data_IF_748403567849
#
_entry.id   IF_748403567849
#
_cell.length_a   1.000
_cell.length_b   1.000
_cell.length_c   1.000
_cell.angle_alpha   90.00
_cell.angle_beta   90.00
_cell.angle_gamma   90.00
#
_symmetry.space_group_name_H-M   'P 1'
#
loop_
_entity.id
_entity.type
_entity.pdbx_description
1 polymer ?
#
# COMPACT_ATOMS: atom_id res chain seq x y z
N UNK A 1 -48.74 38.62 15.96
CA UNK A 1 -47.95 39.37 15.71
C UNK A 1 -47.00 38.92 17.11
N UNK A 2 -45.84 38.52 16.75
CA UNK A 2 -44.53 37.69 17.84
C UNK A 2 -44.46 39.13 18.56
N UNK A 3 -44.06 38.94 19.70
CA UNK A 3 -43.88 39.84 21.04
C UNK A 3 -42.62 40.10 20.57
N UNK A 4 -42.03 41.25 20.78
CA UNK A 4 -40.80 41.84 21.23
C UNK A 4 -40.15 41.82 21.97
N UNK A 5 -40.79 40.54 23.04
CA UNK A 5 -39.51 40.55 23.96
C UNK A 5 -39.19 39.00 23.96
N UNK A 6 -40.19 38.24 23.53
CA UNK A 6 -40.54 36.67 22.98
C UNK A 6 -39.01 36.48 21.74
N UNK A 7 -39.03 37.40 20.58
CA UNK A 7 -38.21 37.72 19.66
C UNK A 7 -36.71 37.74 19.89
N UNK A 8 -36.57 38.71 21.37
CA UNK A 8 -35.55 39.03 21.54
C UNK A 8 -35.06 38.38 22.99
N UNK A 9 -35.68 37.13 23.51
CA UNK A 9 -35.04 36.55 24.39
C UNK A 9 -35.18 35.29 22.98
N UNK A 10 -35.51 34.82 22.40
CA UNK A 10 -35.00 33.59 21.36
C UNK A 10 -33.91 34.13 20.64
N UNK A 11 -33.33 34.89 20.24
CA UNK A 11 -32.25 35.72 19.62
C UNK A 11 -31.48 35.34 20.61
N UNK A 12 -31.16 36.03 21.59
CA UNK A 12 -30.32 35.92 22.99
C UNK A 12 -29.89 34.71 23.47
N UNK A 13 -30.83 33.66 23.26
CA UNK A 13 -30.89 32.28 23.60
C UNK A 13 -29.85 31.32 22.30
N UNK A 14 -30.47 31.56 21.26
CA UNK A 14 -29.54 31.14 20.45
C UNK A 14 -28.49 31.83 19.58
N UNK A 15 -27.79 33.19 19.94
CA UNK A 15 -26.67 33.91 19.88
C UNK A 15 -25.96 32.92 21.21
N UNK A 16 -26.45 32.78 22.43
CA UNK A 16 -25.83 32.32 23.66
C UNK A 16 -25.50 30.43 23.69
N UNK A 17 -26.52 30.35 22.88
CA UNK A 17 -25.75 28.88 22.27
C UNK A 17 -24.81 28.33 21.35
N UNK A 18 -24.79 29.95 20.37
CA UNK A 18 -24.03 29.43 19.30
C UNK A 18 -22.93 29.75 19.97
N UNK A 19 -22.70 31.29 20.56
CA UNK A 19 -21.30 31.53 20.95
C UNK A 19 -20.61 30.61 22.55
N UNK A 20 -21.35 29.51 23.00
CA UNK A 20 -20.61 28.64 24.07
C UNK A 20 -20.02 27.44 22.72
N UNK A 21 -20.65 27.01 21.09
CA UNK A 21 -20.20 26.22 20.46
C UNK A 21 -19.22 26.57 20.29
N UNK A 22 -18.84 27.70 19.67
CA UNK A 22 -17.55 28.60 19.09
C UNK A 22 -16.50 28.55 19.96
N UNK A 23 -16.38 29.44 21.16
CA UNK A 23 -15.71 28.41 22.51
C UNK A 23 -15.26 27.09 23.05
N UNK A 24 -16.17 26.65 22.73
CA UNK A 24 -15.99 24.94 22.86
C UNK A 24 -14.92 24.50 22.03
N UNK A 25 -15.73 24.88 20.68
CA UNK A 25 -14.84 24.54 19.38
C UNK A 25 -12.83 25.49 19.44
N UNK A 26 -13.32 26.59 20.02
CA UNK A 26 -11.67 26.94 19.89
C UNK A 26 -11.10 26.45 21.23
N UNK A 27 -11.42 26.30 22.51
CA UNK A 27 -11.21 25.40 23.35
C UNK A 27 -10.27 24.26 23.07
N UNK A 28 -11.14 23.26 22.18
CA UNK A 28 -10.72 22.07 21.82
C UNK A 28 -9.37 21.87 21.03
N UNK A 29 -9.38 23.43 19.97
CA UNK A 29 -8.68 23.53 19.14
C UNK A 29 -7.48 24.15 19.58
N UNK A 30 -7.26 24.81 20.92
CA UNK A 30 -6.28 25.04 21.57
C UNK A 30 -5.49 24.14 22.68
N UNK A 31 -6.32 23.48 22.75
CA UNK A 31 -6.27 21.49 23.90
C UNK A 31 -5.55 21.09 23.09
N UNK A 32 -6.24 20.98 21.57
CA UNK A 32 -5.61 19.47 20.37
C UNK A 32 -4.92 19.60 19.44
N UNK A 33 -5.08 21.12 19.16
CA UNK A 33 -3.72 21.47 18.22
C UNK A 33 -2.63 22.62 18.99
N UNK A 34 -2.09 21.24 20.34
CA UNK A 34 -0.28 21.56 20.63
C UNK A 34 0.14 22.56 19.24
N UNK A 35 0.02 23.69 19.63
CA UNK A 35 0.85 24.18 18.89
C UNK A 35 2.26 23.22 17.57
N UNK A 36 1.22 23.51 16.21
CA UNK A 36 1.77 22.96 14.75
C UNK A 36 2.38 23.67 14.32
N UNK A 37 3.28 24.72 14.66
CA UNK A 37 4.46 25.60 14.15
C UNK A 37 5.50 24.57 13.91
N UNK A 38 6.02 23.82 12.88
CA UNK A 38 6.75 22.84 12.68
C UNK A 38 6.90 22.09 13.11
N UNK A 39 7.72 20.68 12.02
CA UNK A 39 8.08 19.78 12.52
C UNK A 39 7.13 18.13 12.54
N UNK A 40 6.99 17.46 11.78
CA UNK A 40 6.63 16.31 11.25
C UNK A 40 5.60 15.42 12.44
N UNK A 41 4.53 15.27 12.12
CA UNK A 41 3.59 13.91 12.39
C UNK A 41 4.57 13.11 12.15
N UNK A 42 5.06 12.35 12.47
CA UNK A 42 5.55 10.98 12.61
C UNK A 42 4.99 9.68 11.33
N UNK A 43 3.76 10.40 11.14
CA UNK A 43 3.47 9.38 10.00
C UNK A 43 3.42 10.31 9.11
N UNK A 44 4.30 10.60 7.83
CA UNK A 44 4.43 11.01 6.65
C UNK A 44 3.59 9.86 6.10
N UNK A 45 2.21 10.61 5.44
CA UNK A 45 1.65 9.77 4.51
C UNK A 45 2.23 10.46 2.97
N UNK A 46 2.99 9.89 2.13
CA UNK A 46 3.23 10.83 0.96
C UNK A 46 2.36 9.88 -0.29
N UNK A 47 1.43 11.11 -0.02
CA UNK A 47 0.84 10.85 -1.78
C UNK A 47 1.89 11.13 -2.34
N UNK A 48 2.65 10.78 -3.09
CA UNK A 48 3.09 10.78 -4.27
C UNK A 48 2.18 11.55 -5.49
N UNK A 49 2.39 12.69 -5.49
CA UNK A 49 1.55 13.55 -6.78
C UNK A 49 2.82 13.86 -7.20
N UNK A 50 2.64 12.67 -8.49
CA UNK A 50 4.07 13.16 -9.75
C UNK A 50 5.44 14.27 -9.63
N UNK A 51 6.51 14.36 -10.17
CA UNK A 51 7.69 15.16 -10.10
C UNK A 51 8.08 15.68 -9.20
N UNK A 52 9.29 15.89 -8.08
CA UNK A 52 10.42 16.79 -9.19
C UNK A 52 11.39 15.61 -8.60
N UNK A 53 12.37 15.42 -8.97
CA UNK A 53 14.34 15.01 -9.63
C UNK A 53 14.85 15.52 -8.34
N UNK A 54 14.46 15.38 -7.03
CA UNK A 54 15.88 15.64 -6.19
C UNK A 54 17.15 14.29 -6.19
N UNK A 55 18.32 15.13 -7.01
CA UNK A 55 19.56 14.65 -7.19
C UNK A 55 20.23 13.77 -5.63
N UNK A 56 19.51 12.85 -5.90
CA UNK A 56 20.02 11.28 -5.21
C UNK A 56 20.40 10.32 -6.31
N UNK A 57 21.32 9.73 -6.25
CA UNK A 57 21.67 8.50 -6.91
C UNK A 57 20.62 7.73 -6.88
N UNK A 58 20.13 7.66 -8.25
CA UNK A 58 18.62 6.75 -8.72
C UNK A 58 19.77 5.34 -8.76
N UNK A 59 18.88 4.65 -7.24
CA UNK A 59 19.85 3.18 -7.03
C UNK A 59 18.50 2.19 -8.12
N UNK A 60 19.55 2.17 -8.96
CA UNK A 60 18.88 0.90 -10.33
C UNK A 60 18.42 -0.52 -9.36
N UNK A 61 17.39 -0.66 -9.55
CA UNK A 61 16.49 -1.76 -9.08
C UNK A 61 17.67 -3.12 -9.00
N UNK A 62 18.35 -3.36 -10.10
CA UNK A 62 19.53 -4.32 -10.41
C UNK A 62 20.42 -4.30 -9.10
N UNK A 63 20.78 -3.40 -8.51
CA UNK A 63 21.63 -2.85 -7.38
C UNK A 63 21.49 -3.06 -6.09
N UNK A 64 19.96 -2.87 -6.08
CA UNK A 64 19.43 -3.22 -4.95
C UNK A 64 18.86 -4.45 -4.63
N UNK A 65 18.93 -5.53 -5.83
CA UNK A 65 18.46 -6.65 -5.78
C UNK A 65 20.02 -7.41 -5.71
N UNK A 66 20.96 -6.73 -5.98
CA UNK A 66 22.34 -7.37 -5.65
C UNK A 66 22.38 -7.27 -4.18
N UNK A 67 22.20 -6.43 -3.63
CA UNK A 67 22.25 -5.95 -2.19
C UNK A 67 21.32 -6.60 -1.16
N UNK A 68 20.58 -7.21 -1.67
CA UNK A 68 19.25 -8.27 -0.97
C UNK A 68 19.22 -8.49 -0.14
N UNK A 69 19.02 -8.66 0.84
CA UNK A 69 18.95 -9.83 2.07
C UNK A 69 17.76 -11.14 2.25
N UNK A 70 18.13 -12.43 1.42
CA UNK A 70 17.07 -13.42 1.74
C UNK A 70 15.90 -13.37 2.77
N UNK A 71 16.73 -13.57 4.04
CA UNK A 71 16.26 -13.59 4.94
C UNK A 71 15.19 -12.67 5.28
N UNK A 72 15.64 -11.09 4.98
CA UNK A 72 14.77 -10.72 5.48
C UNK A 72 13.36 -10.54 4.60
N UNK A 73 13.67 -10.94 3.35
CA UNK A 73 12.55 -11.40 2.05
C UNK A 73 11.94 -12.38 2.78
N UNK A 74 12.21 -13.61 3.15
CA UNK A 74 11.63 -14.41 4.37
C UNK A 74 10.65 -13.91 5.38
N UNK A 75 11.46 -12.83 5.84
CA UNK A 75 9.88 -12.31 6.71
C UNK A 75 9.27 -11.48 6.07
N UNK A 76 9.23 -10.45 4.54
CA UNK A 76 8.12 -10.09 3.72
C UNK A 76 7.39 -11.40 3.12
N UNK A 77 7.71 -12.37 3.05
CA UNK A 77 7.11 -13.48 2.29
C UNK A 77 5.92 -13.67 3.48
N UNK A 78 5.71 -13.77 4.81
CA UNK A 78 4.89 -13.93 5.98
C UNK A 78 3.49 -12.99 5.37
N UNK A 79 3.52 -12.04 4.69
CA UNK A 79 2.53 -11.14 4.08
C UNK A 79 1.71 -12.04 3.02
N UNK A 80 2.54 -12.75 2.34
CA UNK A 80 2.29 -13.82 1.29
C UNK A 80 1.37 -15.23 1.77
N UNK A 81 1.75 -15.91 2.96
CA UNK A 81 1.29 -17.36 3.03
C UNK A 81 -0.25 -17.20 3.46
N UNK A 82 -1.01 -16.38 3.63
CA UNK A 82 -1.98 -16.72 3.77
C UNK A 82 -2.40 -17.11 2.60
N UNK A 83 -2.42 -16.66 1.19
CA UNK A 83 -2.87 -17.23 0.12
C UNK A 83 -1.64 -18.18 -0.95
N UNK A 84 -0.52 -17.79 -0.34
CA UNK A 84 0.56 -18.88 -1.36
C UNK A 84 1.38 -19.09 -0.81
N UNK A 85 1.81 -20.75 -0.89
CA UNK A 85 2.57 -21.57 -1.16
C UNK A 85 4.10 -21.60 -1.61
N UNK A 86 5.34 -22.14 -1.12
CA UNK A 86 6.67 -22.33 -1.90
C UNK A 86 6.46 -23.31 -2.29
N UNK A 87 5.97 -24.95 -1.88
CA UNK A 87 6.06 -26.29 -2.45
C UNK A 87 5.69 -26.33 -3.70
N UNK A 88 6.26 -26.88 -5.05
CA UNK A 88 5.74 -27.27 -5.93
C UNK A 88 4.49 -27.71 -6.16
N UNK A 89 3.41 -27.35 -7.01
CA UNK A 89 2.41 -27.73 -6.94
C UNK A 89 0.99 -27.64 -5.87
N UNK A 90 1.61 -26.89 -4.62
CA UNK A 90 0.66 -26.46 -3.55
C UNK A 90 -0.22 -25.13 -3.76
N UNK A 91 -1.24 -25.78 -4.31
CA UNK A 91 -1.82 -24.31 -4.78
C UNK A 91 -2.92 -24.19 -3.37
N UNK A 92 -2.95 -22.60 -3.05
CA UNK A 92 -3.92 -22.19 -1.85
C UNK A 92 -5.07 -21.27 -3.20
N UNK A 93 -5.46 -20.05 -1.86
CA UNK A 93 -6.09 -19.22 -2.63
C UNK A 93 -5.51 -18.36 -3.84
N UNK A 94 -4.26 -18.22 -4.30
CA UNK A 94 -3.05 -17.93 -4.71
C UNK A 94 -2.47 -19.57 -5.43
N UNK A 95 -1.91 -19.11 -6.38
CA UNK A 95 -0.90 -20.37 -7.03
C UNK A 95 0.37 -20.18 -6.34
N UNK A 96 1.07 -21.39 -6.46
CA UNK A 96 2.08 -21.94 -5.51
C UNK A 96 3.47 -20.81 -5.98
N UNK A 97 4.32 -20.56 -5.29
CA UNK A 97 5.33 -19.79 -6.09
C UNK A 97 7.09 -20.30 -6.21
N UNK A 98 6.67 -21.84 -6.13
CA UNK A 98 8.01 -22.66 -6.17
C UNK A 98 8.59 -22.04 -7.32
N UNK A 99 9.47 -21.86 -7.77
CA UNK A 99 10.33 -21.12 -9.11
C UNK A 99 10.01 -20.08 -9.60
N UNK A 100 9.18 -19.16 -8.92
CA UNK A 100 7.91 -18.16 -9.76
C UNK A 100 8.99 -17.48 -10.46
N UNK A 101 10.65 -17.12 -10.14
CA UNK A 101 11.12 -16.19 -11.06
C UNK A 101 11.29 -17.03 -12.05
N UNK A 102 11.26 -16.19 -13.15
CA UNK A 102 11.28 -16.34 -14.85
C UNK A 102 10.11 -17.00 -15.38
N UNK A 103 10.04 -17.80 -14.03
CA UNK A 103 8.20 -19.01 -14.65
C UNK A 103 6.98 -17.99 -15.71
N UNK A 104 7.14 -18.27 -16.32
CA UNK A 104 6.03 -17.57 -17.32
C UNK A 104 4.21 -17.41 -16.45
N UNK A 105 4.01 -16.10 -16.82
CA UNK A 105 2.80 -15.83 -16.06
C UNK A 105 1.42 -16.43 -16.60
N UNK A 106 0.87 -16.75 -15.18
CA UNK A 106 -0.24 -17.54 -15.42
C UNK A 106 0.09 -19.42 -15.62
N UNK A 107 1.33 -19.60 -15.54
CA UNK A 107 0.93 -21.36 -15.55
C UNK A 107 1.52 -22.35 -14.27
N UNK A 108 1.32 -21.46 -13.44
CA UNK A 108 1.39 -22.44 -12.29
C UNK A 108 0.53 -23.64 -12.25
N UNK A 109 0.78 -24.69 -12.17
CA UNK A 109 0.66 -26.36 -13.07
C UNK A 109 -0.93 -26.48 -11.60
N UNK A 110 -1.91 -26.96 -11.82
CA UNK A 110 -2.95 -27.06 -11.36
C UNK A 110 -4.12 -25.86 -11.02
N UNK A 111 -3.09 -24.76 -10.97
CA UNK A 111 -4.28 -23.59 -10.47
C UNK A 111 -5.06 -22.92 -11.33
N UNK A 112 -6.42 -22.59 -11.37
CA UNK A 112 -7.26 -22.49 -12.07
C UNK A 112 -7.94 -21.30 -11.58
N UNK A 113 -7.50 -20.33 -10.97
CA UNK A 113 -7.90 -19.01 -10.12
C UNK A 113 -7.73 -18.01 -10.88
N UNK A 114 -6.57 -18.39 -12.20
CA UNK A 114 -6.13 -16.87 -12.72
C UNK A 114 -7.40 -15.85 -13.38
N UNK A 115 -7.53 -14.34 -13.47
CA UNK A 115 -8.14 -13.83 -14.30
C UNK A 115 -8.11 -13.97 -15.73
N UNK A 116 -8.71 -13.36 -16.28
CA UNK A 116 -8.65 -13.00 -17.62
C UNK A 116 -7.89 -11.94 -18.22
N UNK A 117 -7.52 -11.62 -17.48
CA UNK A 117 -6.61 -9.96 -17.35
C UNK A 117 -5.19 -11.01 -17.07
N UNK A 118 -4.68 -11.36 -16.14
CA UNK A 118 -3.85 -12.24 -15.22
C UNK A 118 -3.02 -13.56 -16.87
N UNK A 119 -4.08 -13.92 -17.11
CA UNK A 119 -3.97 -15.29 -18.40
C UNK A 119 -3.62 -14.61 -19.90
N UNK A 120 -4.08 -12.99 -20.05
CA UNK A 120 -3.77 -12.28 -21.46
C UNK A 120 -2.70 -11.97 -21.36
N UNK A 121 -2.06 -11.51 -20.05
CA UNK A 121 -1.12 -10.47 -19.81
C UNK A 121 0.31 -10.96 -20.38
N UNK A 122 0.76 -12.25 -20.23
CA UNK A 122 1.50 -12.81 -21.02
C UNK A 122 3.26 -12.24 -20.41
N UNK A 123 4.23 -13.01 -21.16
CA UNK A 123 5.57 -12.78 -20.36
C UNK A 123 5.83 -13.87 -19.50
N UNK A 124 7.30 -13.31 -18.51
CA UNK A 124 7.99 -14.13 -17.61
C UNK A 124 7.62 -13.04 -16.31
N UNK A 125 7.70 -13.76 -15.11
CA UNK A 125 7.99 -13.09 -13.90
C UNK A 125 9.68 -12.85 -13.70
N UNK A 126 9.64 -11.84 -14.65
CA UNK A 126 11.56 -11.59 -14.34
C UNK A 126 11.72 -11.27 -12.66
N UNK A 127 12.69 -10.42 -11.89
CA UNK A 127 13.05 -9.48 -10.83
C UNK A 127 12.15 -8.24 -11.23
N UNK A 128 12.45 -7.87 -12.30
CA UNK A 128 12.04 -6.23 -12.83
C UNK A 128 10.25 -6.66 -13.04
N UNK A 129 9.89 -7.60 -13.57
CA UNK A 129 8.58 -7.83 -13.34
C UNK A 129 7.57 -8.02 -12.24
N UNK A 130 8.23 -8.72 -11.30
CA UNK A 130 8.08 -8.66 -9.87
C UNK A 130 8.06 -7.37 -9.27
N UNK A 131 9.24 -6.79 -9.31
CA UNK A 131 8.92 -5.99 -8.65
C UNK A 131 7.66 -4.71 -8.88
N UNK A 132 7.98 -4.29 -10.39
CA UNK A 132 6.79 -3.23 -10.81
C UNK A 132 4.81 -4.08 -10.36
N UNK A 133 5.38 -5.37 -10.38
CA UNK A 133 3.92 -5.98 -9.72
C UNK A 133 3.81 -5.95 -8.67
N UNK A 134 4.46 -6.17 -7.76
CA UNK A 134 4.54 -6.32 -5.93
C UNK A 134 4.75 -4.66 -5.52
N UNK A 135 4.50 -3.53 -6.75
CA UNK A 135 4.53 -2.43 -6.21
C UNK A 135 3.04 -2.20 -5.76
N UNK A 136 2.38 -2.48 -7.05
CA UNK A 136 0.96 -2.67 -7.27
C UNK A 136 -0.25 -3.61 -7.70
N UNK A 137 -0.21 -4.64 -7.91
CA UNK A 137 -0.77 -5.58 -8.68
C UNK A 137 -2.01 -5.24 -9.60
N UNK A 138 -2.50 -4.18 -8.74
CA UNK A 138 -3.73 -3.93 -9.56
C UNK A 138 -3.19 -2.73 -10.88
N UNK A 139 -2.43 -2.16 -10.39
CA UNK A 139 -2.08 -1.24 -11.66
C UNK A 139 -1.52 -1.88 -12.40
N UNK A 140 -0.40 -2.71 -12.44
CA UNK A 140 0.08 -3.49 -12.98
C UNK A 140 -0.59 -4.63 -14.28
N UNK A 141 -1.38 -4.95 -13.62
CA UNK A 141 -2.27 -6.01 -14.18
C UNK A 141 -4.12 -5.62 -13.99
N UNK A 142 -4.46 -4.74 -14.68
CA UNK A 142 -5.74 -4.41 -14.27
C UNK A 142 -6.62 -5.36 -14.78
N UNK A 143 -7.78 -5.69 -13.54
CA UNK A 143 -8.42 -6.94 -13.42
C UNK A 143 -7.96 -8.44 -12.77
N UNK A 144 -6.71 -8.24 -12.11
CA UNK A 144 -6.48 -9.09 -11.27
C UNK A 144 -6.81 -9.70 -9.96
N UNK A 145 -7.48 -10.91 -10.49
CA UNK A 145 -7.92 -11.31 -9.18
C UNK A 145 -7.33 -10.74 -7.62
N UNK A 146 -5.78 -10.58 -7.61
CA UNK A 146 -5.05 -10.60 -6.70
C UNK A 146 -5.10 -9.62 -5.20
N UNK A 147 -5.91 -9.41 -4.57
CA UNK A 147 -6.36 -8.03 -3.77
C UNK A 147 -5.20 -8.15 -2.69
N UNK A 148 -4.04 -7.31 -3.25
CA UNK A 148 -2.78 -7.17 -2.39
C UNK A 148 -2.42 -5.78 -2.81
N UNK A 149 -2.41 -4.89 -1.79
CA UNK A 149 -2.15 -3.44 -1.93
C UNK A 149 -0.70 -3.56 -2.41
N UNK A 150 0.24 -3.89 -2.39
CA UNK A 150 1.42 -4.04 -2.61
C UNK A 150 2.66 -3.65 -1.72
N UNK A 151 3.63 -3.60 -1.91
CA UNK A 151 4.81 -3.17 -1.14
C UNK A 151 5.38 -2.15 -1.50
N UNK A 152 5.51 -0.58 -1.08
CA UNK A 152 5.90 0.15 -1.19
C UNK A 152 7.35 0.89 -1.24
N UNK A 153 7.97 0.28 -0.22
CA UNK A 153 9.60 0.05 -0.30
C UNK A 153 9.96 -0.52 -1.27
N UNK A 154 11.20 -0.20 -2.04
CA UNK A 154 11.86 -0.49 -3.01
C UNK A 154 12.36 -1.71 -2.27
N UNK A 155 13.12 -2.03 -1.03
CA UNK A 155 13.89 -2.64 -0.78
C UNK A 155 13.19 -3.99 -0.21
N UNK A 156 12.33 -3.47 0.10
CA UNK A 156 11.34 -4.95 1.02
C UNK A 156 11.03 -5.55 -0.44
N UNK A 157 10.49 -5.29 -1.58
CA UNK A 157 10.45 -6.18 -2.76
C UNK A 157 11.46 -6.72 -3.28
N UNK A 158 12.75 -6.12 -3.31
CA UNK A 158 14.40 -6.82 -3.72
C UNK A 158 14.82 -7.58 -2.86
N UNK A 159 14.41 -7.63 -1.59
CA UNK A 159 14.88 -8.85 -0.48
C UNK A 159 13.83 -9.82 -0.87
N UNK A 160 12.44 -9.55 -0.77
CA UNK A 160 11.26 -10.96 -1.15
C UNK A 160 11.21 -11.27 -2.21
N UNK A 161 12.09 -10.83 -3.83
CA UNK A 161 12.33 -11.44 -4.74
C UNK A 161 13.51 -12.27 -4.93
N UNK A 162 14.77 -11.54 -4.24
CA UNK A 162 16.35 -12.45 -3.76
C UNK A 162 15.76 -13.68 -2.35
N UNK A 163 14.77 -13.82 -1.85
CA UNK A 163 14.31 -14.77 -1.34
C UNK A 163 13.62 -15.63 -2.34
N UNK A 164 12.87 -14.95 -3.03
CA UNK A 164 12.13 -15.84 -4.17
C UNK A 164 12.72 -16.93 -4.94
N UNK A 165 14.17 -16.44 -5.20
CA UNK A 165 14.60 -16.63 -6.28
C UNK A 165 16.09 -17.92 -5.43
N UNK A 166 15.74 -18.10 -4.11
CA UNK A 166 16.39 -19.29 -3.80
C UNK A 166 15.08 -20.55 -3.51
N UNK A 167 14.13 -20.55 -4.15
CA UNK A 167 12.88 -21.74 -3.94
C UNK A 167 13.03 -21.84 -5.17
N UNK A 168 13.23 -23.29 -5.48
CA UNK A 168 12.95 -23.92 -6.45
C UNK A 168 14.37 -23.47 -7.83
N UNK A 169 15.18 -23.11 -7.71
CA UNK A 169 16.53 -22.50 -8.09
C UNK A 169 17.64 -23.35 -7.94
#
# INVERSE_FOLDING_TARGET
MFDTMTVTKAAAGLFGTFLVLLLAKWAAEVLYHADGHGETASYIIETESSGESADGEEVVFEDMLAAADPDKGAKVFRKCTACHKLEDGANGTGPYLYAIVDRPVATAKGFTGYSAAMQAHGGNWTPEALDAFLTRPSAYISGTSMSFAGLKKPQERADLIAYLQTIGN
#
